data_IF_279444959444
#
_entry.id   IF_279444959444
#
_cell.length_a   1.000
_cell.length_b   1.000
_cell.length_c   1.000
_cell.angle_alpha   90.00
_cell.angle_beta   90.00
_cell.angle_gamma   90.00
#
_symmetry.space_group_name_H-M   'P 1'
#
loop_
_entity.id
_entity.type
_entity.pdbx_description
1 polymer ?
#
# COMPACT_ATOMS: atom_id res chain seq x y z
N UNK A 1 48.63 -6.06 -17.93
CA UNK A 1 46.91 -5.15 -17.88
C UNK A 1 46.54 -5.46 -16.45
N UNK A 2 46.77 -4.47 -15.78
CA UNK A 2 46.34 -4.39 -14.13
C UNK A 2 44.64 -4.13 -14.03
N UNK A 3 44.06 -4.68 -13.33
CA UNK A 3 43.08 -4.19 -12.78
C UNK A 3 42.48 -3.73 -11.52
N UNK A 4 42.74 -2.24 -11.42
CA UNK A 4 42.92 -2.19 -10.32
C UNK A 4 41.33 -2.20 -9.27
N UNK A 5 41.62 -2.86 -8.53
CA UNK A 5 40.03 -3.11 -7.49
C UNK A 5 39.75 -1.41 -7.05
N UNK A 6 38.77 -1.40 -7.23
CA UNK A 6 38.05 -0.49 -6.34
C UNK A 6 38.44 -0.53 -4.58
N UNK A 7 38.51 0.42 -4.32
CA UNK A 7 38.54 0.00 -2.56
C UNK A 7 36.99 0.13 -2.12
N UNK A 8 36.30 -1.11 -1.74
CA UNK A 8 34.87 -1.36 -1.08
C UNK A 8 35.09 -0.63 0.64
N UNK A 9 34.71 0.17 0.41
CA UNK A 9 34.30 1.18 1.50
C UNK A 9 33.24 2.04 0.99
N UNK A 10 32.00 2.01 0.94
CA UNK A 10 30.68 1.96 1.16
C UNK A 10 30.95 1.77 2.66
N UNK A 11 31.17 2.10 3.41
CA UNK A 11 30.77 2.47 4.79
C UNK A 11 29.31 2.98 4.73
N UNK A 12 28.20 2.04 5.36
CA UNK A 12 26.78 2.26 5.29
C UNK A 12 26.63 3.02 6.26
N UNK A 13 26.63 4.91 5.62
CA UNK A 13 26.23 5.92 6.43
C UNK A 13 24.72 5.43 7.63
N UNK A 14 24.58 4.96 8.50
CA UNK A 14 23.94 5.17 9.56
C UNK A 14 23.82 6.03 10.17
N UNK A 15 22.69 7.30 9.91
CA UNK A 15 22.75 8.43 11.25
C UNK A 15 22.45 8.05 12.35
N UNK A 16 23.12 9.02 13.42
CA UNK A 16 23.25 8.85 14.79
C UNK A 16 21.40 8.95 15.16
N UNK A 17 20.92 8.74 16.04
CA UNK A 17 19.35 8.73 16.72
C UNK A 17 18.98 10.05 16.57
N UNK A 18 19.61 11.27 16.94
CA UNK A 18 19.53 12.42 16.50
C UNK A 18 19.54 12.95 15.55
N UNK A 19 20.28 12.56 14.18
CA UNK A 19 20.23 12.81 13.23
C UNK A 19 19.07 12.49 12.97
N UNK A 20 18.68 11.23 12.70
CA UNK A 20 17.29 10.45 12.24
C UNK A 20 16.14 11.41 12.82
N UNK A 21 15.98 11.76 14.02
CA UNK A 21 15.10 12.66 14.60
C UNK A 21 14.55 13.95 13.70
N UNK A 22 15.50 14.52 13.61
CA UNK A 22 16.22 15.58 13.15
C UNK A 22 15.56 15.85 11.76
N UNK A 23 16.23 14.47 11.01
CA UNK A 23 15.37 14.33 9.66
C UNK A 23 14.04 14.35 9.43
N UNK A 24 13.49 13.30 10.10
CA UNK A 24 12.02 13.08 9.80
C UNK A 24 10.98 14.10 10.68
N UNK A 25 11.95 14.80 11.69
CA UNK A 25 11.01 16.38 12.11
C UNK A 25 11.22 17.42 10.56
N UNK A 26 12.15 17.12 9.92
CA UNK A 26 12.29 18.38 8.75
C UNK A 26 11.44 17.59 7.38
N UNK A 27 10.92 16.72 7.19
CA UNK A 27 10.57 16.09 6.33
C UNK A 27 9.26 16.05 7.04
N UNK A 28 8.62 15.96 7.98
CA UNK A 28 6.94 16.45 8.83
C UNK A 28 7.08 17.85 8.46
N UNK A 29 7.72 18.88 8.61
CA UNK A 29 7.75 20.32 7.93
C UNK A 29 7.40 20.65 6.64
N UNK A 30 8.35 19.56 6.04
CA UNK A 30 8.27 20.18 4.81
C UNK A 30 7.18 19.64 3.59
N UNK A 31 6.02 17.84 4.25
CA UNK A 31 5.25 17.67 4.13
C UNK A 31 3.94 18.47 4.76
N UNK A 32 4.32 19.11 5.30
CA UNK A 32 3.27 20.31 6.00
C UNK A 32 3.15 21.47 5.63
N UNK A 33 4.13 21.36 5.10
CA UNK A 33 4.51 23.12 3.92
C UNK A 33 3.65 22.98 2.24
N UNK A 34 3.63 21.81 1.87
CA UNK A 34 3.57 21.20 1.13
C UNK A 34 2.08 21.14 0.83
N UNK A 35 1.49 20.04 1.71
CA UNK A 35 -0.12 20.15 1.85
C UNK A 35 -0.55 21.68 1.94
N UNK A 36 -0.28 21.94 2.84
CA UNK A 36 -1.26 23.60 3.08
C UNK A 36 -0.51 24.04 1.48
N UNK A 37 0.25 24.43 1.30
CA UNK A 37 0.22 25.53 0.16
C UNK A 37 -0.72 24.28 -0.53
N UNK A 38 -0.83 23.20 -0.97
CA UNK A 38 -1.83 22.99 -2.00
C UNK A 38 -3.05 23.15 -1.78
N UNK A 39 -3.43 22.84 -0.51
CA UNK A 39 -4.85 23.57 0.03
C UNK A 39 -5.37 24.91 -0.01
N UNK A 40 -3.84 25.64 0.41
CA UNK A 40 -4.75 27.47 -0.05
C UNK A 40 -4.70 28.06 -1.64
N UNK A 41 -3.63 26.91 -2.39
CA UNK A 41 -3.57 27.51 -3.75
C UNK A 41 -4.14 26.59 -4.61
N UNK A 42 -5.17 25.55 -4.38
CA UNK A 42 -5.55 24.52 -5.44
C UNK A 42 -6.88 25.30 -6.88
N UNK A 43 -6.88 26.18 -6.45
CA UNK A 43 -7.67 27.01 -7.26
C UNK A 43 -6.51 27.45 -8.56
N UNK A 44 -5.66 27.94 -7.82
CA UNK A 44 -4.97 28.36 -9.04
C UNK A 44 -3.86 27.47 -9.83
N UNK A 45 -3.55 27.82 -10.97
CA UNK A 45 -2.65 26.86 -11.54
C UNK A 45 -1.18 26.45 -10.87
N UNK A 46 -0.36 27.13 -10.07
CA UNK A 46 1.03 26.93 -9.11
C UNK A 46 0.02 25.84 -8.35
N UNK A 47 -0.99 25.78 -7.73
CA UNK A 47 -1.76 24.89 -6.53
C UNK A 47 -2.14 23.64 -7.29
N UNK A 48 -3.05 23.80 -8.65
CA UNK A 48 -2.98 22.67 -9.61
C UNK A 48 -1.51 21.43 -9.68
N UNK A 49 -0.56 22.24 -10.37
CA UNK A 49 0.44 21.61 -11.11
C UNK A 49 1.21 21.29 -9.41
N UNK A 50 0.83 21.57 -8.27
CA UNK A 50 1.84 21.11 -7.50
C UNK A 50 0.91 20.13 -6.21
N UNK A 51 -0.58 20.11 -7.07
CA UNK A 51 -1.26 18.78 -6.46
C UNK A 51 -1.18 17.88 -7.12
N UNK A 52 -0.87 18.27 -8.46
CA UNK A 52 -0.70 16.69 -9.47
C UNK A 52 0.56 15.61 -8.90
N UNK A 53 1.58 16.91 -8.54
CA UNK A 53 3.11 16.26 -7.85
C UNK A 53 3.35 15.46 -6.98
N UNK A 54 1.94 15.63 -5.67
CA UNK A 54 2.39 14.91 -4.70
C UNK A 54 1.08 14.71 -4.22
N UNK A 55 -0.18 14.32 -5.30
CA UNK A 55 -1.43 13.77 -4.66
C UNK A 55 -1.27 12.38 -3.91
N UNK A 56 -0.49 11.67 -4.08
CA UNK A 56 -0.27 10.93 -3.09
C UNK A 56 0.36 11.15 -1.41
N UNK A 57 0.89 12.42 -1.17
CA UNK A 57 0.44 13.08 0.22
C UNK A 57 -0.78 13.02 1.16
N UNK A 58 -1.78 12.89 0.28
CA UNK A 58 -3.36 13.12 0.51
C UNK A 58 -4.09 12.09 0.67
N UNK A 59 -4.85 11.65 1.94
CA UNK A 59 -5.55 10.53 2.39
C UNK A 59 -6.83 10.66 0.72
N UNK A 60 -7.25 9.46 0.38
CA UNK A 60 -7.88 9.12 -0.80
C UNK A 60 -9.24 10.48 -1.15
N UNK A 61 -10.18 10.61 0.43
CA UNK A 61 -11.17 11.24 0.61
C UNK A 61 -10.67 13.21 0.21
N UNK A 62 -9.46 13.18 0.81
CA UNK A 62 -8.55 14.54 0.95
C UNK A 62 -8.35 14.83 -0.84
N UNK A 63 -8.18 13.88 -1.66
CA UNK A 63 -7.80 13.87 -2.89
C UNK A 63 -9.08 14.32 -3.82
N UNK A 64 -10.19 13.73 -3.65
CA UNK A 64 -12.01 13.73 -3.91
C UNK A 64 -11.61 15.04 -3.21
N UNK A 65 -11.83 15.28 -2.44
CA UNK A 65 -12.46 16.76 -2.16
C UNK A 65 -11.38 18.02 -2.53
N UNK A 66 -10.25 17.77 -2.77
CA UNK A 66 -9.31 18.77 -3.31
C UNK A 66 -9.42 19.04 -5.19
N UNK A 67 -9.92 18.00 -5.64
CA UNK A 67 -10.44 17.75 -6.86
C UNK A 67 -11.75 18.45 -7.08
N UNK A 68 -12.46 18.55 -6.07
CA UNK A 68 -13.12 19.35 -6.67
C UNK A 68 -13.58 21.35 -6.66
N UNK A 69 -12.06 21.55 -5.66
CA UNK A 69 -12.01 22.84 -5.51
C UNK A 69 -10.92 23.25 -6.93
N UNK A 70 -10.57 22.80 -7.76
CA UNK A 70 -9.82 23.06 -8.80
C UNK A 70 -10.39 23.64 -9.49
N UNK A 71 -9.48 24.95 -10.46
CA UNK A 71 -10.08 25.84 -11.44
C UNK A 71 -11.19 25.24 -12.10
N UNK A 72 -11.99 25.46 -12.94
CA UNK A 72 -12.58 25.26 -14.16
C UNK A 72 -11.81 24.74 -15.19
N UNK A 73 -10.80 25.57 -15.70
CA UNK A 73 -9.88 25.54 -16.11
C UNK A 73 -9.39 23.72 -16.47
N UNK A 74 -9.24 23.51 -15.38
CA UNK A 74 -8.22 22.23 -15.41
C UNK A 74 -9.07 20.93 -14.89
N UNK A 75 -10.68 20.75 -14.69
CA UNK A 75 -11.69 20.21 -14.03
C UNK A 75 -11.67 19.27 -15.23
N UNK A 76 -11.16 19.24 -16.81
CA UNK A 76 -11.11 17.80 -17.73
C UNK A 76 -10.15 17.69 -17.99
N UNK A 77 -9.03 17.71 -16.90
CA UNK A 77 -7.76 17.14 -17.80
C UNK A 77 -7.12 16.30 -17.28
N UNK A 78 -6.85 14.80 -17.89
CA UNK A 78 -7.07 13.42 -17.83
C UNK A 78 -5.84 13.26 -16.97
N UNK A 79 -4.75 14.09 -16.07
CA UNK A 79 -4.55 14.00 -15.39
C UNK A 79 -4.83 14.22 -13.85
N UNK A 80 -6.52 15.46 -13.85
CA UNK A 80 -6.93 14.81 -12.65
C UNK A 80 -8.31 14.28 -13.27
N UNK A 81 -8.37 13.55 -13.81
CA UNK A 81 -9.19 12.03 -14.24
C UNK A 81 -8.42 11.28 -13.49
N UNK A 82 -7.20 10.92 -14.43
CA UNK A 82 -6.90 10.05 -13.63
C UNK A 82 -6.95 9.61 -12.03
N UNK A 83 -5.74 11.03 -11.45
CA UNK A 83 -5.75 11.12 -9.97
C UNK A 83 -7.37 11.17 -9.29
N UNK A 84 -8.22 10.97 -9.94
CA UNK A 84 -9.67 11.00 -8.99
C UNK A 84 -10.03 9.80 -9.26
N UNK A 85 -9.64 8.87 -10.72
CA UNK A 85 -10.24 7.79 -10.68
C UNK A 85 -8.96 7.07 -9.42
N UNK A 86 -8.02 6.92 -9.13
CA UNK A 86 -7.03 6.63 -8.43
C UNK A 86 -7.52 6.65 -6.79
N UNK A 87 -7.53 8.02 -6.34
CA UNK A 87 -8.35 8.27 -5.50
C UNK A 87 -10.10 7.12 -5.07
N UNK A 88 -10.79 6.97 -6.07
CA UNK A 88 -11.97 6.58 -6.10
C UNK A 88 -11.65 5.08 -5.70
N UNK A 89 -10.65 4.17 -6.40
CA UNK A 89 -10.69 3.00 -6.24
C UNK A 89 -9.66 2.66 -4.87
N UNK A 90 -8.90 3.81 -4.54
CA UNK A 90 -8.12 3.56 -2.86
C UNK A 90 -9.02 4.13 -1.82
N UNK A 91 -10.18 5.04 -2.10
CA UNK A 91 -11.42 5.01 -0.94
C UNK A 91 -12.23 3.75 -0.89
N UNK A 92 -12.40 3.11 -1.83
CA UNK A 92 -12.85 1.47 -1.96
C UNK A 92 -12.68 0.63 -1.31
N UNK A 93 -11.04 0.91 -1.20
CA UNK A 93 -10.03 -0.82 -0.69
C UNK A 93 -9.88 0.26 1.00
N UNK A 94 -10.14 1.15 1.51
CA UNK A 94 -9.41 2.00 2.34
C UNK A 94 -9.85 0.92 4.01
N UNK A 95 -9.44 1.12 4.94
CA UNK A 95 -9.28 0.41 6.03
C UNK A 95 -10.95 0.78 6.54
N UNK A 96 -11.83 0.21 6.65
CA UNK A 96 -12.90 -0.11 7.28
C UNK A 96 -14.28 -0.14 6.02
N UNK A 97 -13.55 -0.17 5.16
CA UNK A 97 -14.55 -0.28 3.88
C UNK A 97 -14.92 -1.99 3.72
N UNK A 98 -15.86 -2.02 3.14
CA UNK A 98 -16.31 -3.34 2.43
C UNK A 98 -15.13 -3.67 1.61
N UNK A 99 -14.76 -4.98 1.43
CA UNK A 99 -13.98 -5.67 0.10
C UNK A 99 -14.79 -5.49 -0.78
N UNK A 100 -14.04 -5.47 -2.10
CA UNK A 100 -14.71 -6.21 -3.60
C UNK A 100 -14.63 -7.10 -3.48
N UNK A 101 -16.03 -7.81 -3.88
CA UNK A 101 -16.03 -9.24 -4.20
C UNK A 101 -15.36 -9.95 -5.87
N UNK A 102 -14.61 -10.80 -5.60
CA UNK A 102 -13.75 -10.76 -6.76
C UNK A 102 -13.60 -12.59 -6.49
N UNK A 103 -14.03 -13.06 -7.94
CA UNK A 103 -13.56 -14.74 -7.67
C UNK A 103 -12.28 -14.74 -7.83
N UNK A 104 -11.62 -15.82 -7.79
CA UNK A 104 -10.39 -15.87 -8.06
C UNK A 104 -10.51 -17.81 -8.24
N UNK A 105 -9.29 -18.30 -9.32
CA UNK A 105 -9.06 -19.76 -9.52
C UNK A 105 -8.42 -20.34 -7.92
N UNK A 106 -9.80 -21.76 -7.57
CA UNK A 106 -8.71 -22.25 -6.90
C UNK A 106 -7.72 -23.48 -7.20
N UNK A 107 -7.30 -23.85 -6.15
CA UNK A 107 -5.82 -24.84 -6.57
C UNK A 107 -6.28 -26.03 -6.91
N UNK A 108 -7.54 -26.66 -6.35
CA UNK A 108 -8.70 -27.72 -6.90
C UNK A 108 -8.92 -27.58 -8.51
N UNK A 109 -9.08 -26.60 -9.26
CA UNK A 109 -9.62 -26.39 -10.64
C UNK A 109 -11.33 -25.72 -10.22
N UNK A 110 -11.36 -25.42 -8.95
CA UNK A 110 -12.83 -24.27 -8.70
C UNK A 110 -12.41 -23.17 -9.03
N UNK A 111 -13.69 -22.39 -8.72
CA UNK A 111 -13.51 -21.09 -8.89
C UNK A 111 -14.14 -20.62 -6.61
N UNK A 112 -13.21 -19.40 -6.39
CA UNK A 112 -13.23 -19.22 -5.01
C UNK A 112 -13.61 -18.04 -4.93
N UNK A 113 -14.51 -17.38 -4.15
CA UNK A 113 -14.97 -16.00 -3.59
C UNK A 113 -14.08 -15.45 -2.60
N UNK A 114 -13.66 -14.42 -2.80
CA UNK A 114 -12.99 -13.69 -1.45
C UNK A 114 -13.83 -13.67 -0.39
N UNK A 115 -15.35 -13.40 -0.89
CA UNK A 115 -16.23 -13.34 -0.34
C UNK A 115 -16.59 -14.24 0.63
N UNK A 116 -16.59 -15.66 0.38
CA UNK A 116 -16.82 -16.78 0.78
C UNK A 116 -15.64 -17.39 1.85
N UNK A 117 -14.18 -16.62 1.55
CA UNK A 117 -13.04 -16.82 3.01
C UNK A 117 -13.14 -16.17 3.44
N UNK A 118 -13.38 -14.68 3.29
CA UNK A 118 -13.22 -13.57 4.56
C UNK A 118 -14.29 -13.51 5.49
N UNK A 119 -15.80 -13.55 4.86
CA UNK A 119 -16.85 -13.85 5.79
C UNK A 119 -17.05 -14.67 6.85
N UNK A 120 -16.68 -15.66 5.97
CA UNK A 120 -16.93 -17.35 7.12
C UNK A 120 -15.53 -17.34 8.29
N UNK A 121 -14.42 -16.52 7.62
CA UNK A 121 -13.64 -15.90 9.02
C UNK A 121 -13.45 -14.68 10.02
N UNK A 122 -13.51 -14.57 11.28
CA UNK A 122 -13.23 -14.12 12.24
C UNK A 122 -12.20 -13.35 11.67
N UNK A 123 -10.90 -13.53 11.11
CA UNK A 123 -10.19 -12.40 10.76
C UNK A 123 -9.32 -13.54 9.93
N UNK A 124 -8.95 -13.02 8.99
CA UNK A 124 -8.24 -13.66 7.35
C UNK A 124 -6.96 -12.84 7.39
N UNK A 125 -5.68 -12.76 6.91
CA UNK A 125 -4.41 -12.65 6.22
C UNK A 125 -4.20 -12.88 5.15
N UNK A 126 -4.04 -11.84 4.22
CA UNK A 126 -3.56 -12.29 2.86
C UNK A 126 -2.61 -11.74 2.48
N UNK A 127 -1.21 -12.41 1.69
CA UNK A 127 -0.22 -11.86 1.37
C UNK A 127 -0.12 -11.59 0.21
N UNK A 128 -0.25 -10.65 -0.45
CA UNK A 128 0.30 -10.34 -2.01
C UNK A 128 1.54 -10.49 -2.18
N UNK A 129 2.06 -11.59 -3.19
CA UNK A 129 3.29 -11.77 -3.21
C UNK A 129 3.52 -11.73 -5.02
N UNK A 130 4.74 -12.41 -5.97
CA UNK A 130 5.07 -12.59 -7.07
C UNK A 130 6.10 -13.59 -6.97
N UNK A 131 6.60 -14.53 -7.99
CA UNK A 131 7.62 -15.31 -7.81
C UNK A 131 8.93 -14.44 -7.87
N UNK A 132 9.24 -14.05 -8.93
CA UNK A 132 10.46 -12.86 -8.62
C UNK A 132 10.79 -11.92 -7.80
N UNK A 133 9.69 -11.75 -6.60
CA UNK A 133 9.89 -10.63 -5.48
C UNK A 133 10.98 -11.88 -4.26
N UNK A 134 12.15 -11.10 -4.34
CA UNK A 134 13.22 -11.88 -3.38
C UNK A 134 12.34 -11.31 -1.71
N UNK A 135 12.26 -9.81 -1.42
CA UNK A 135 11.39 -10.12 -0.19
C UNK A 135 10.30 -10.99 0.18
N UNK A 136 9.48 -11.25 -0.72
CA UNK A 136 8.44 -12.27 -0.52
C UNK A 136 8.55 -13.89 -0.25
N UNK A 137 9.65 -13.88 -0.83
CA UNK A 137 10.51 -15.15 -0.21
C UNK A 137 10.53 -15.29 0.80
N UNK A 138 10.78 -14.29 1.53
CA UNK A 138 11.84 -14.65 2.66
C UNK A 138 10.83 -14.29 3.52
N UNK A 139 9.65 -13.44 3.41
CA UNK A 139 8.20 -13.65 4.14
C UNK A 139 7.71 -14.62 4.17
N UNK A 140 7.32 -15.46 3.23
CA UNK A 140 6.55 -16.50 2.53
C UNK A 140 6.66 -17.77 3.99
N UNK A 141 7.58 -18.00 4.29
CA UNK A 141 8.31 -18.83 5.62
C UNK A 141 7.18 -18.42 6.64
N UNK A 142 7.82 -17.45 7.05
CA UNK A 142 7.37 -16.89 8.80
C UNK A 142 5.49 -16.72 8.12
N UNK A 143 5.06 -16.21 7.18
CA UNK A 143 3.12 -16.06 6.65
C UNK A 143 2.48 -17.84 6.94
N UNK A 144 3.63 -18.68 6.51
CA UNK A 144 3.10 -20.08 6.39
C UNK A 144 3.27 -20.34 8.52
N UNK A 145 4.42 -20.14 9.06
CA UNK A 145 4.51 -20.51 10.57
C UNK A 145 3.68 -19.77 11.36
N UNK A 146 2.84 -18.74 10.70
CA UNK A 146 1.74 -17.70 11.53
C UNK A 146 0.82 -18.69 11.32
N UNK A 147 0.33 -19.02 9.92
CA UNK A 147 -0.72 -19.98 9.70
C UNK A 147 -0.67 -21.24 10.59
N UNK A 148 -0.04 -22.00 11.30
CA UNK A 148 -0.02 -23.16 11.63
C UNK A 148 -0.03 -22.71 13.51
N UNK A 149 0.28 -21.46 13.33
CA UNK A 149 -0.14 -21.02 15.01
C UNK A 149 -1.32 -20.63 15.52
N UNK A 150 -1.60 -19.64 14.07
CA UNK A 150 -3.10 -19.04 14.27
C UNK A 150 -4.24 -19.54 13.74
N UNK A 151 -4.61 -20.01 14.55
CA UNK A 151 -5.46 -21.57 13.53
C UNK A 151 -6.82 -20.61 13.94
N UNK A 152 -7.08 -19.17 14.54
CA UNK A 152 -7.86 -18.71 14.35
C UNK A 152 -8.48 -17.56 13.21
N UNK A 153 -6.95 -17.57 12.41
CA UNK A 153 -6.64 -16.57 11.36
C UNK A 153 -6.51 -17.23 10.46
N UNK A 154 -7.59 -16.94 8.93
CA UNK A 154 -7.77 -17.92 7.71
C UNK A 154 -6.10 -17.00 6.94
N UNK A 155 -5.32 -18.04 6.29
CA UNK A 155 -4.50 -17.38 5.73
C UNK A 155 -4.23 -17.59 4.41
N UNK A 156 -4.55 -16.61 3.57
CA UNK A 156 -4.61 -16.72 1.62
C UNK A 156 -2.80 -15.89 1.30
N UNK A 157 -2.86 -17.02 0.08
CA UNK A 157 -1.71 -16.19 -0.14
C UNK A 157 -2.27 -15.87 -2.17
N UNK A 158 -2.13 -14.79 -2.41
CA UNK A 158 -2.29 -14.02 -3.31
C UNK A 158 -1.20 -13.67 -4.03
N UNK A 159 -1.09 -14.29 -5.62
CA UNK A 159 0.32 -13.89 -6.99
C UNK A 159 -0.25 -12.87 -7.75
N UNK A 160 0.07 -11.60 -7.59
CA UNK A 160 -0.24 -10.11 -8.28
C UNK A 160 0.04 -10.07 -9.64
N UNK A 161 1.12 -11.42 -10.31
CA UNK A 161 1.07 -11.29 -11.34
C UNK A 161 -0.31 -11.85 -11.81
N UNK A 162 -1.07 -12.95 -11.58
CA UNK A 162 -1.93 -14.30 -12.03
C UNK A 162 -3.16 -13.04 -11.48
N UNK A 163 -3.43 -12.34 -10.41
CA UNK A 163 -4.39 -11.31 -9.80
C UNK A 163 -4.13 -9.86 -9.71
N UNK A 164 -3.67 -9.15 -11.02
CA UNK A 164 -3.52 -8.03 -10.99
C UNK A 164 -4.78 -6.94 -10.99
N UNK A 165 -5.90 -7.51 -11.17
CA UNK A 165 -7.05 -6.48 -11.13
C UNK A 165 -7.03 -6.46 -9.25
N UNK A 166 -7.05 -7.73 -8.25
CA UNK A 166 -7.26 -7.94 -6.98
C UNK A 166 -6.05 -6.88 -6.49
N UNK A 167 -4.68 -7.13 -7.24
CA UNK A 167 -4.00 -6.13 -6.80
C UNK A 167 -4.13 -4.65 -6.41
N UNK A 168 -4.89 -3.98 -7.89
CA UNK A 168 -4.79 -2.88 -8.48
C UNK A 168 -6.19 -2.28 -7.39
N UNK A 169 -7.12 -3.21 -7.22
CA UNK A 169 -8.31 -2.80 -6.28
C UNK A 169 -7.80 -2.86 -4.71
N UNK A 170 -7.21 -3.58 -4.27
CA UNK A 170 -6.43 -3.24 -2.69
C UNK A 170 -5.31 -2.30 -2.46
N UNK A 171 -4.92 -1.50 -3.61
CA UNK A 171 -4.05 -0.20 -3.95
C UNK A 171 -2.61 -1.16 -3.45
N UNK A 172 -2.22 -2.30 -4.02
CA UNK A 172 -1.22 -3.10 -3.54
C UNK A 172 0.15 -2.60 -4.80
N UNK A 173 0.63 -1.64 -4.19
CA UNK A 173 1.63 -0.73 -5.25
C UNK A 173 3.17 -1.75 -5.26
N UNK A 174 3.37 -1.96 -4.39
CA UNK A 174 4.38 -2.99 -3.97
C UNK A 174 4.22 -4.15 -3.29
N UNK A 175 5.07 -5.10 -3.39
CA UNK A 175 5.10 -6.55 -2.45
C UNK A 175 6.73 -6.84 -2.07
N UNK A 176 6.63 -7.52 -0.75
CA UNK A 176 5.36 -7.94 -0.12
C UNK A 176 4.27 -7.03 0.25
N UNK A 177 2.76 -7.61 0.02
CA UNK A 177 2.01 -6.63 1.06
C UNK A 177 0.96 -7.68 1.68
N UNK A 178 1.00 -7.72 3.02
CA UNK A 178 -0.19 -8.15 3.86
C UNK A 178 -1.17 -7.07 4.01
N UNK A 179 -2.24 -8.08 3.67
CA UNK A 179 -3.95 -7.22 3.82
C UNK A 179 -3.91 -8.16 5.25
N UNK A 180 -5.05 -7.34 6.13
CA UNK A 180 -6.04 -8.03 7.01
C UNK A 180 -7.50 -7.71 7.20
N UNK A 181 -7.96 -8.96 7.29
CA UNK A 181 -9.68 -8.39 6.78
C UNK A 181 -10.23 -8.90 8.28
N UNK A 182 -11.06 -8.19 8.97
CA UNK A 182 -12.08 -8.63 10.07
C UNK A 182 -13.29 -8.49 10.09
N UNK A 183 -14.52 -9.28 9.44
CA UNK A 183 -15.20 -9.67 9.68
C UNK A 183 -16.30 -8.80 8.10
N UNK A 184 -15.19 -9.44 7.35
CA UNK A 184 -15.24 -8.85 5.88
C UNK A 184 -14.74 -7.42 5.51
N UNK A 185 -13.88 -7.02 6.23
CA UNK A 185 -13.64 -5.34 6.42
C UNK A 185 -11.84 -5.49 6.06
N UNK A 186 -11.43 -4.83 5.25
CA UNK A 186 -9.91 -4.70 5.19
C UNK A 186 -9.82 -3.35 6.88
N UNK A 187 -9.19 -4.26 7.76
CA UNK A 187 -8.73 -3.47 8.70
C UNK A 187 -7.55 -2.58 9.00
N UNK A 188 -6.33 -3.56 8.36
CA UNK A 188 -4.81 -3.19 8.25
C UNK A 188 -4.17 -3.44 6.94
N UNK A 189 -3.47 -3.26 6.67
CA UNK A 189 -2.46 -2.80 5.49
C UNK A 189 -0.85 -2.44 5.75
N UNK A 190 -0.12 -3.51 5.63
CA UNK A 190 1.84 -3.72 5.76
C UNK A 190 2.29 -3.85 4.50
N UNK A 191 3.25 -2.89 4.53
CA UNK A 191 3.91 -3.19 3.26
C UNK A 191 5.33 -3.12 3.20
N UNK A 192 5.95 -4.53 2.81
CA UNK A 192 7.49 -4.70 3.36
C UNK A 192 7.60 -6.21 4.02
N UNK A 193 8.66 -6.53 3.82
CA UNK A 193 9.40 -8.06 4.63
C UNK A 193 9.09 -7.69 5.82
N UNK A 194 8.05 -8.31 6.52
CA UNK A 194 8.86 -8.04 8.14
C UNK A 194 8.66 -9.22 8.84
N UNK A 195 9.71 -9.39 10.69
CA UNK A 195 9.98 -10.48 10.91
C UNK A 195 8.30 -10.93 11.47
N UNK A 196 8.39 -12.18 11.91
CA UNK A 196 7.28 -13.11 12.52
C UNK A 196 6.13 -12.17 13.52
N UNK A 197 6.92 -11.80 14.57
CA UNK A 197 6.63 -10.88 15.27
C UNK A 197 5.79 -9.80 14.83
N UNK A 198 6.34 -9.04 14.05
CA UNK A 198 5.60 -7.41 13.03
C UNK A 198 4.54 -8.31 12.59
N UNK A 199 4.22 -9.47 12.18
CA UNK A 199 3.49 -10.61 10.93
C UNK A 199 2.53 -10.40 12.59
N UNK A 200 2.60 -10.92 13.55
CA UNK A 200 1.95 -11.44 14.70
C UNK A 200 0.74 -10.06 15.02
N UNK A 201 1.88 -8.93 15.06
CA UNK A 201 1.26 -7.47 15.47
C UNK A 201 0.14 -6.88 14.71
N UNK A 202 0.29 -7.15 13.59
CA UNK A 202 -0.70 -6.93 12.54
C UNK A 202 -2.15 -7.76 12.81
N UNK A 203 -2.13 -8.67 13.20
CA UNK A 203 -3.23 -9.60 13.33
C UNK A 203 -4.04 -9.52 15.08
N UNK A 204 -3.48 -8.85 15.69
CA UNK A 204 -3.72 -8.22 17.30
C UNK A 204 -3.28 -9.23 18.30
#
# INVERSE_FOLDING_TARGET
IYARQAPSDTAEYSPDEKTEQELVALEQQSNRFVTESVKKYIDKPVGYFLFLSCYNMFTPQEVLELSQKVSSHYKNSNALKYIKEDAERSNMTSNGQSFIDITIPSMDGGELKLSDIIRDNKLTLVDCWASWCGPCRMLSPIVDEVAEERTDVKVGKVNVDEQPELAGEFGVMSIPTLLVFEQGKLVRQAVGARPKAGVLDLLG
#
